data_IF_127572106746
#
_entry.id   IF_127572106746
#
_cell.length_a   1.000
_cell.length_b   1.000
_cell.length_c   1.000
_cell.angle_alpha   90.00
_cell.angle_beta   90.00
_cell.angle_gamma   90.00
#
_symmetry.space_group_name_H-M   'P 1'
#
loop_
_entity.id
_entity.type
_entity.pdbx_description
1 polymer ?
#
# COMPACT_ATOMS: atom_id res chain seq x y z
N UNK A 1 -10.64 -18.38 29.25
CA UNK A 1 -11.17 -17.17 30.27
C UNK A 1 -11.35 -16.82 28.58
N UNK A 2 -12.66 -16.74 27.84
CA UNK A 2 -13.66 -16.39 27.10
C UNK A 2 -13.98 -14.91 27.10
N UNK A 3 -13.07 -14.22 26.48
CA UNK A 3 -13.68 -12.64 26.53
C UNK A 3 -14.06 -12.35 25.28
N UNK A 4 -16.00 -11.71 24.65
CA UNK A 4 -16.68 -11.91 23.66
C UNK A 4 -16.56 -10.92 22.70
N UNK A 5 -16.26 -10.84 21.40
CA UNK A 5 -16.76 -10.07 20.39
C UNK A 5 -17.62 -9.09 21.10
N UNK A 6 -17.74 -7.91 20.93
CA UNK A 6 -18.78 -6.53 20.84
C UNK A 6 -18.89 -5.84 19.69
N UNK A 7 -19.85 -5.68 19.28
CA UNK A 7 -19.82 -5.01 17.93
C UNK A 7 -20.41 -3.86 17.93
N UNK A 8 -19.69 -2.90 16.78
CA UNK A 8 -19.72 -1.37 16.28
C UNK A 8 -21.13 -1.32 15.91
N UNK A 9 -22.00 -0.14 16.43
CA UNK A 9 -23.42 -0.34 16.05
C UNK A 9 -23.54 0.87 14.79
N UNK A 10 -23.60 0.25 13.82
CA UNK A 10 -24.46 1.13 12.45
C UNK A 10 -25.35 2.61 12.54
N UNK A 11 -25.11 3.76 12.36
CA UNK A 11 -25.62 4.58 12.70
C UNK A 11 -27.07 4.70 11.12
N UNK A 12 -28.21 4.25 11.23
CA UNK A 12 -28.98 4.15 10.38
C UNK A 12 -29.62 5.76 9.55
N UNK A 13 -29.85 6.21 8.23
CA UNK A 13 -30.35 6.86 7.97
C UNK A 13 -31.72 7.07 8.35
N UNK A 14 -32.00 8.73 8.19
CA UNK A 14 -33.18 9.13 8.92
C UNK A 14 -33.69 10.02 7.35
N UNK A 15 -34.81 9.37 7.43
CA UNK A 15 -35.57 10.08 5.94
C UNK A 15 -36.82 10.91 7.00
N UNK A 16 -36.74 11.71 6.33
CA UNK A 16 -37.99 12.73 6.86
C UNK A 16 -38.69 13.17 6.02
N UNK A 17 -40.32 13.33 5.69
CA UNK A 17 -41.40 13.17 4.79
C UNK A 17 -41.66 14.81 4.22
N UNK A 18 -42.40 14.69 3.14
CA UNK A 18 -42.81 15.46 2.08
C UNK A 18 -44.05 16.12 3.19
N UNK A 19 -44.26 17.61 2.95
CA UNK A 19 -45.66 18.15 3.18
C UNK A 19 -45.90 19.42 2.03
N UNK A 20 -46.70 18.89 1.12
CA UNK A 20 -47.34 20.32 0.37
C UNK A 20 -48.44 20.88 0.66
N UNK A 21 -48.55 21.79 0.48
CA UNK A 21 -49.71 22.66 0.37
C UNK A 21 -49.44 24.44 -0.13
N UNK A 22 -49.77 24.47 -1.20
CA UNK A 22 -49.56 25.37 -2.26
C UNK A 22 -50.67 26.90 -1.87
N UNK A 23 -50.51 27.68 -2.51
CA UNK A 23 -51.44 29.16 -3.32
C UNK A 23 -50.77 29.98 -2.41
N UNK A 24 -50.06 31.58 -3.01
CA UNK A 24 -50.63 32.30 -3.84
C UNK A 24 -49.66 33.32 -4.30
N UNK A 25 -49.46 33.57 -5.41
CA UNK A 25 -48.68 34.58 -6.63
C UNK A 25 -49.79 35.69 -6.17
N UNK A 26 -48.61 36.75 -5.54
CA UNK A 26 -48.83 37.59 -6.04
C UNK A 26 -47.37 38.61 -6.52
N UNK A 27 -47.87 39.28 -7.64
CA UNK A 27 -46.79 39.68 -8.60
C UNK A 27 -47.02 40.95 -8.52
N UNK A 28 -46.16 41.06 -7.97
CA UNK A 28 -44.95 43.31 -8.50
C UNK A 28 -44.08 42.61 -8.67
N UNK A 29 -43.83 43.26 -9.69
CA UNK A 29 -42.85 43.72 -10.87
C UNK A 29 -42.28 44.97 -10.16
N UNK A 30 -40.70 44.61 -10.10
CA UNK A 30 -39.89 46.02 -10.10
C UNK A 30 -38.61 45.00 -11.10
N UNK A 31 -38.21 46.36 -12.19
CA UNK A 31 -37.01 45.76 -12.62
C UNK A 31 -35.54 45.87 -12.28
N UNK A 32 -34.84 44.92 -12.78
CA UNK A 32 -33.73 44.71 -12.68
C UNK A 32 -32.97 44.12 -13.93
N UNK A 33 -31.72 44.13 -14.72
CA UNK A 33 -31.47 43.53 -15.89
C UNK A 33 -31.32 42.08 -15.83
N UNK A 34 -31.25 41.42 -16.73
CA UNK A 34 -30.75 40.09 -17.10
C UNK A 34 -29.07 39.66 -16.49
N UNK A 35 -29.27 39.02 -15.85
CA UNK A 35 -27.88 38.34 -15.37
C UNK A 35 -27.61 36.72 -15.87
N UNK A 36 -26.98 36.17 -16.90
CA UNK A 36 -27.20 35.00 -17.47
C UNK A 36 -26.80 34.04 -16.04
N UNK A 37 -27.29 32.97 -16.73
CA UNK A 37 -26.89 31.75 -15.99
C UNK A 37 -25.63 31.47 -16.09
N UNK A 38 -24.65 32.01 -14.84
CA UNK A 38 -23.37 31.70 -14.09
C UNK A 38 -23.89 30.33 -13.95
N UNK A 39 -23.11 28.83 -14.56
CA UNK A 39 -22.92 27.68 -14.50
C UNK A 39 -21.75 27.93 -13.38
N UNK A 40 -21.71 28.39 -12.05
CA UNK A 40 -20.26 28.03 -11.21
C UNK A 40 -19.87 26.21 -11.37
N UNK A 41 -19.01 26.64 -12.46
CA UNK A 41 -17.82 25.25 -12.33
C UNK A 41 -17.08 25.91 -10.84
N UNK A 42 -17.33 25.21 -9.95
CA UNK A 42 -16.45 25.26 -8.60
C UNK A 42 -15.38 24.62 -9.09
N UNK A 43 -14.17 25.05 -9.74
CA UNK A 43 -12.42 24.94 -9.54
C UNK A 43 -12.42 24.93 -8.24
N UNK A 44 -12.01 23.98 -7.53
CA UNK A 44 -11.43 23.76 -6.23
C UNK A 44 -9.84 24.57 -6.73
N UNK A 45 -9.63 25.11 -6.59
CA UNK A 45 -8.18 25.94 -6.16
C UNK A 45 -7.88 25.10 -4.88
N UNK A 46 -7.16 23.77 -6.02
CA UNK A 46 -6.13 22.93 -5.31
C UNK A 46 -5.05 23.56 -4.21
N UNK A 47 -5.02 23.99 -2.60
CA UNK A 47 -4.56 24.66 -2.12
C UNK A 47 -3.48 24.09 -1.87
N UNK A 48 -2.28 24.75 -1.86
CA UNK A 48 -0.74 24.04 -1.84
C UNK A 48 -0.80 23.96 -0.46
N UNK A 49 -0.50 22.98 0.40
CA UNK A 49 0.25 21.71 1.30
C UNK A 49 1.58 22.27 1.61
N UNK A 50 1.96 23.33 2.42
CA UNK A 50 3.32 23.35 2.53
C UNK A 50 3.83 23.25 4.22
N UNK A 51 4.85 22.90 4.57
CA UNK A 51 5.41 22.93 5.75
C UNK A 51 5.73 24.40 6.47
N UNK A 52 5.25 24.33 7.76
CA UNK A 52 5.24 25.43 8.87
C UNK A 52 7.21 25.91 8.64
N UNK A 53 6.89 27.52 8.88
CA UNK A 53 8.46 27.65 8.53
C UNK A 53 8.94 27.69 9.95
N UNK A 54 10.53 27.63 9.86
CA UNK A 54 10.99 27.41 11.15
C UNK A 54 10.78 28.03 12.79
N UNK A 55 10.52 29.54 12.24
CA UNK A 55 10.31 30.25 13.33
C UNK A 55 8.61 30.05 13.56
N UNK A 56 7.75 29.86 13.05
CA UNK A 56 6.70 29.36 13.71
C UNK A 56 6.37 28.14 14.36
N UNK A 57 7.56 26.93 13.84
CA UNK A 57 7.33 25.91 14.70
C UNK A 57 7.83 26.34 16.41
N UNK A 58 9.27 26.90 15.99
CA UNK A 58 9.97 27.69 17.69
C UNK A 58 8.84 28.07 18.23
N UNK A 59 7.83 28.88 18.03
CA UNK A 59 6.75 29.77 18.07
C UNK A 59 5.78 28.54 19.29
N UNK A 60 5.59 27.40 18.37
CA UNK A 60 4.42 27.04 18.90
C UNK A 60 4.93 26.02 19.70
N UNK A 61 6.59 25.04 19.31
CA UNK A 61 7.22 24.70 20.71
C UNK A 61 7.63 25.44 21.97
N UNK A 62 7.83 26.66 21.19
CA UNK A 62 7.78 27.56 23.14
C UNK A 62 6.30 27.91 23.46
N UNK A 63 5.65 28.08 22.88
CA UNK A 63 4.17 27.86 23.84
C UNK A 63 4.11 27.38 24.45
N UNK A 64 4.16 25.70 23.69
CA UNK A 64 3.80 24.53 24.87
C UNK A 64 4.82 24.67 25.74
N UNK A 65 5.47 24.77 25.71
CA UNK A 65 7.30 24.81 26.75
C UNK A 65 6.40 25.37 27.76
N UNK A 66 5.94 26.72 27.62
CA UNK A 66 5.85 27.45 28.44
C UNK A 66 4.69 27.20 29.96
N UNK A 67 3.45 26.05 29.37
CA UNK A 67 2.68 25.54 29.92
C UNK A 67 3.11 24.21 30.67
N UNK A 68 3.92 23.41 29.67
CA UNK A 68 3.73 22.01 30.35
C UNK A 68 5.44 21.86 30.68
N UNK A 69 6.48 22.98 30.97
CA UNK A 69 7.90 22.34 31.21
C UNK A 69 8.15 23.72 32.94
N UNK A 70 9.50 23.23 32.94
CA UNK A 70 9.93 23.68 34.31
C UNK A 70 11.18 24.90 33.60
N UNK A 71 11.31 26.03 34.26
CA UNK A 71 12.32 27.00 33.46
C UNK A 71 13.70 26.29 33.19
N UNK A 72 14.20 25.70 33.70
CA UNK A 72 15.53 25.32 33.55
C UNK A 72 15.42 24.59 32.39
N UNK A 73 14.43 23.73 32.04
CA UNK A 73 13.91 23.14 30.95
C UNK A 73 13.90 23.78 29.84
N UNK A 74 13.25 24.72 29.90
CA UNK A 74 12.87 25.77 28.80
C UNK A 74 13.93 26.28 28.26
N UNK A 75 15.12 26.97 29.24
CA UNK A 75 16.38 27.26 28.55
C UNK A 75 17.37 26.90 28.04
N UNK A 76 17.45 25.23 29.00
CA UNK A 76 17.87 24.26 28.00
C UNK A 76 17.63 24.17 26.52
N UNK A 77 16.44 24.11 25.80
CA UNK A 77 15.81 23.76 25.18
C UNK A 77 16.09 25.30 24.34
N UNK A 78 15.83 25.99 24.55
CA UNK A 78 16.02 27.50 23.88
C UNK A 78 17.46 27.47 23.33
N UNK A 79 18.31 26.83 24.49
CA UNK A 79 20.34 26.86 23.77
C UNK A 79 20.15 25.88 22.48
N UNK A 80 19.48 25.01 23.01
CA UNK A 80 19.76 24.13 21.76
C UNK A 80 18.91 24.24 20.42
N UNK A 81 17.54 25.16 20.48
CA UNK A 81 17.13 25.42 19.57
C UNK A 81 17.39 26.57 19.02
N UNK A 82 18.03 27.38 19.65
CA UNK A 82 19.36 28.84 19.14
C UNK A 82 20.34 27.83 17.92
N UNK A 83 20.74 26.67 17.94
CA UNK A 83 22.19 26.00 17.04
C UNK A 83 21.34 25.77 15.69
N UNK A 84 20.37 26.04 15.21
CA UNK A 84 19.52 25.77 13.97
C UNK A 84 19.60 26.27 13.61
N UNK A 85 20.55 26.46 12.48
CA UNK A 85 20.31 28.23 11.23
C UNK A 85 20.17 27.51 10.17
N UNK A 86 19.53 28.22 9.31
CA UNK A 86 19.14 27.54 7.71
C UNK A 86 18.11 26.92 7.16
N UNK A 87 18.08 26.14 6.28
CA UNK A 87 17.14 25.37 5.80
C UNK A 87 17.14 24.13 6.51
N UNK A 88 16.13 23.53 7.09
CA UNK A 88 16.41 22.20 8.26
C UNK A 88 15.14 21.12 7.44
N UNK A 89 14.89 20.22 7.19
CA UNK A 89 14.05 19.42 6.23
C UNK A 89 12.65 18.97 7.43
N UNK A 90 11.79 19.82 6.59
CA UNK A 90 10.51 19.08 7.68
C UNK A 90 10.54 17.86 8.72
N UNK A 91 10.74 16.87 8.15
CA UNK A 91 11.27 15.65 8.72
C UNK A 91 12.06 15.29 9.73
N UNK A 92 13.45 15.97 9.63
CA UNK A 92 14.58 16.48 11.27
C UNK A 92 13.63 17.23 12.02
N UNK A 93 13.01 18.08 11.70
CA UNK A 93 12.22 19.25 12.68
C UNK A 93 11.17 18.39 13.35
N UNK A 94 10.78 17.45 12.69
CA UNK A 94 9.43 17.09 13.46
C UNK A 94 9.93 15.87 14.17
N UNK A 95 11.36 15.45 14.30
CA UNK A 95 11.77 14.41 15.45
C UNK A 95 12.55 15.41 16.22
N UNK A 96 13.23 16.42 16.08
CA UNK A 96 13.39 17.37 16.70
C UNK A 96 12.42 17.97 17.99
N UNK A 97 10.90 18.09 17.33
CA UNK A 97 10.01 18.52 18.42
C UNK A 97 9.89 17.32 19.07
N UNK A 98 9.62 16.47 18.47
CA UNK A 98 9.44 15.06 19.21
C UNK A 98 10.58 14.65 20.35
N UNK A 99 11.59 15.01 20.33
CA UNK A 99 13.17 14.97 21.09
C UNK A 99 12.78 16.58 22.45
N UNK A 100 12.15 17.23 22.44
CA UNK A 100 11.63 18.37 23.06
C UNK A 100 10.61 18.24 23.79
N UNK A 101 9.42 17.77 23.60
CA UNK A 101 8.18 17.21 24.15
C UNK A 101 9.01 15.72 24.92
N UNK A 102 9.71 14.94 24.52
CA UNK A 102 10.41 13.74 25.20
C UNK A 102 11.23 14.62 26.97
N UNK A 103 12.38 15.20 26.50
CA UNK A 103 12.56 15.83 27.10
C UNK A 103 11.73 16.97 28.57
N UNK A 104 10.43 16.95 27.90
CA UNK A 104 9.56 18.08 29.13
C UNK A 104 8.42 16.96 29.48
N UNK A 105 8.57 15.46 28.85
CA UNK A 105 7.34 14.64 29.37
C UNK A 105 8.23 13.30 29.50
N UNK A 106 8.36 12.92 30.95
CA UNK A 106 9.06 11.77 31.20
C UNK A 106 7.61 10.13 30.54
N UNK A 107 6.51 10.72 30.59
CA UNK A 107 5.31 9.41 29.41
C UNK A 107 5.89 9.19 27.99
N UNK A 108 6.40 10.94 27.31
CA UNK A 108 6.77 10.99 26.04
C UNK A 108 7.70 10.10 26.08
N UNK A 109 9.01 10.39 26.65
CA UNK A 109 9.75 10.04 26.48
C UNK A 109 9.85 8.44 26.84
N UNK A 110 9.53 7.74 27.39
CA UNK A 110 8.88 6.59 27.74
C UNK A 110 8.28 5.54 26.62
N UNK A 111 7.03 6.64 26.17
CA UNK A 111 6.81 6.13 24.78
C UNK A 111 7.33 6.24 23.54
N UNK A 112 8.34 7.12 23.59
CA UNK A 112 8.97 7.16 22.00
C UNK A 112 10.02 6.06 22.01
N UNK A 113 10.43 5.92 23.29
CA UNK A 113 11.79 4.70 23.95
C UNK A 113 10.95 3.36 23.44
N UNK A 114 10.00 3.62 23.51
CA UNK A 114 9.06 1.87 22.78
C UNK A 114 8.61 1.82 21.78
N UNK A 115 9.02 2.77 20.61
CA UNK A 115 8.11 2.77 19.66
C UNK A 115 10.10 2.67 18.56
N UNK A 116 10.07 1.38 19.22
CA UNK A 116 11.60 0.35 18.77
C UNK A 116 11.50 -0.55 17.38
N UNK A 117 11.51 0.11 15.93
CA UNK A 117 11.74 -0.99 14.81
C UNK A 117 11.95 -2.29 15.43
N UNK A 118 13.15 -2.28 16.01
CA UNK A 118 14.34 -3.54 16.40
C UNK A 118 13.49 -4.63 17.11
N UNK A 119 12.34 -3.83 18.26
CA UNK A 119 11.71 -4.75 19.02
C UNK A 119 10.14 -3.72 19.45
N UNK A 120 9.53 -3.76 17.65
CA UNK A 120 8.21 -3.21 18.27
C UNK A 120 7.07 -3.72 19.14
N UNK A 121 6.43 -2.97 20.03
CA UNK A 121 5.31 -3.23 21.08
C UNK A 121 4.63 -4.18 20.19
N UNK A 122 3.87 -5.40 20.69
CA UNK A 122 3.05 -6.28 20.24
C UNK A 122 1.99 -5.94 19.64
N UNK A 123 1.38 -4.70 20.48
CA UNK A 123 -0.05 -4.13 20.52
C UNK A 123 -0.03 -2.62 19.70
N UNK A 124 -0.69 -2.33 19.20
CA UNK A 124 -0.40 -0.93 18.85
C UNK A 124 -1.34 -0.42 19.83
N UNK A 125 -1.51 0.82 20.02
CA UNK A 125 -1.67 1.75 20.75
C UNK A 125 -2.81 2.56 19.72
N UNK A 126 -4.02 2.42 20.28
CA UNK A 126 -4.95 3.51 19.73
C UNK A 126 -4.72 4.89 20.09
N UNK A 127 -5.63 5.89 19.02
CA UNK A 127 -5.16 7.42 18.87
C UNK A 127 -4.95 8.25 20.92
N UNK A 128 -6.26 7.60 21.10
CA UNK A 128 -7.17 8.18 22.20
C UNK A 128 -5.42 6.86 23.20
N UNK A 129 -5.03 6.19 23.30
CA UNK A 129 -4.34 5.85 24.24
C UNK A 129 -2.90 6.66 24.32
N UNK A 130 -2.68 7.76 23.44
CA UNK A 130 -1.38 8.28 22.90
C UNK A 130 -1.20 9.12 23.86
N UNK A 131 0.01 9.83 24.82
CA UNK A 131 0.45 10.26 25.75
C UNK A 131 -0.28 11.88 25.66
N UNK A 132 -1.06 11.99 26.47
CA UNK A 132 -1.96 13.45 26.13
C UNK A 132 -2.44 13.85 24.82
N UNK A 133 -3.27 13.08 24.20
CA UNK A 133 -3.38 13.25 23.11
C UNK A 133 -4.91 14.33 22.83
N UNK A 134 -5.67 14.46 24.48
CA UNK A 134 -7.17 15.53 24.22
C UNK A 134 -5.78 16.67 24.75
N UNK A 135 -5.11 16.68 24.48
CA UNK A 135 -4.39 18.16 24.72
C UNK A 135 -4.04 19.23 23.61
N UNK A 136 -3.37 19.98 24.02
CA UNK A 136 -2.91 21.17 22.48
C UNK A 136 -3.05 20.65 21.05
N UNK A 137 -3.68 20.71 20.03
CA UNK A 137 -3.89 20.35 18.87
C UNK A 137 -2.31 20.17 18.09
N UNK A 138 -1.69 20.95 18.02
CA UNK A 138 0.25 21.17 17.57
C UNK A 138 0.32 19.68 18.42
N UNK A 139 0.47 19.81 19.54
CA UNK A 139 1.18 18.53 20.76
C UNK A 139 0.85 17.10 19.75
N UNK A 140 -0.58 17.11 19.69
CA UNK A 140 -1.70 15.60 19.45
C UNK A 140 -0.88 14.91 18.24
N UNK A 141 -1.44 16.22 17.32
CA UNK A 141 -0.78 16.30 16.02
C UNK A 141 0.47 15.29 15.42
N UNK A 142 1.57 16.23 16.18
CA UNK A 142 2.90 15.61 16.11
C UNK A 142 3.30 14.41 16.83
N UNK A 143 2.44 14.54 17.75
CA UNK A 143 2.98 12.55 18.35
C UNK A 143 2.15 11.46 17.19
N UNK A 144 0.83 11.91 17.57
CA UNK A 144 0.48 11.11 16.19
C UNK A 144 0.48 10.80 15.03
N UNK A 145 1.62 11.73 14.29
CA UNK A 145 1.87 11.68 13.08
C UNK A 145 3.37 11.05 13.52
N UNK A 146 4.15 11.18 14.56
CA UNK A 146 5.70 10.66 14.46
C UNK A 146 4.83 8.90 14.75
N UNK A 147 4.37 8.48 15.86
CA UNK A 147 3.54 7.24 15.85
C UNK A 147 2.85 6.41 14.68
N UNK A 148 2.27 7.43 13.90
CA UNK A 148 2.07 7.20 12.97
C UNK A 148 3.01 6.26 11.73
N UNK A 149 4.56 7.31 11.61
CA UNK A 149 5.56 7.10 10.80
C UNK A 149 6.08 5.53 11.11
N UNK A 150 5.80 5.39 12.76
CA UNK A 150 6.60 4.24 12.96
C UNK A 150 6.24 3.13 13.00
N UNK A 151 4.50 3.04 12.89
CA UNK A 151 3.51 1.96 12.59
C UNK A 151 3.74 1.61 11.09
N UNK A 152 3.88 3.11 9.97
CA UNK A 152 4.35 2.76 9.07
C UNK A 152 5.63 1.94 8.53
N UNK A 153 6.66 2.39 9.39
CA UNK A 153 7.69 1.43 9.15
C UNK A 153 7.91 -0.02 9.63
N UNK A 154 6.87 -0.43 10.57
CA UNK A 154 7.05 -1.92 11.13
C UNK A 154 5.75 -2.85 10.45
N UNK A 155 4.98 -2.04 9.18
CA UNK A 155 4.22 -2.42 8.07
C UNK A 155 2.72 -2.82 8.78
N UNK A 156 2.62 -1.81 10.04
CA UNK A 156 1.38 -1.67 10.55
C UNK A 156 0.16 -0.78 9.74
N UNK A 157 -0.13 -1.00 9.12
CA UNK A 157 -0.89 -0.26 7.57
C UNK A 157 -2.01 0.31 8.07
N UNK A 158 -3.02 -0.99 8.70
CA UNK A 158 -4.09 -0.67 9.35
C UNK A 158 -4.38 0.38 10.19
N UNK A 159 -4.05 0.10 11.14
CA UNK A 159 -3.23 0.90 12.52
C UNK A 159 -3.04 2.51 11.86
N UNK A 160 -2.01 2.22 11.80
CA UNK A 160 -1.09 4.10 11.10
C UNK A 160 -2.41 4.63 10.17
N UNK A 161 -3.02 3.94 9.02
CA UNK A 161 -3.87 4.69 8.23
C UNK A 161 -5.12 5.25 8.92
N UNK A 162 -5.36 4.47 10.23
CA UNK A 162 -6.58 5.08 10.96
C UNK A 162 -5.92 6.39 12.00
N UNK A 163 -4.90 5.93 12.38
CA UNK A 163 -4.25 7.65 13.01
C UNK A 163 -4.33 8.35 11.97
N UNK A 164 -3.79 7.89 11.17
CA UNK A 164 -3.63 9.27 9.72
C UNK A 164 -4.71 9.76 9.42
N UNK A 165 -5.89 9.25 9.69
CA UNK A 165 -6.89 9.88 8.88
C UNK A 165 -7.82 10.81 9.92
N UNK A 166 -7.38 10.39 11.42
CA UNK A 166 -7.90 11.46 12.35
C UNK A 166 -7.10 12.66 12.55
N UNK A 167 -5.36 13.08 11.67
CA UNK A 167 -4.87 13.97 12.03
C UNK A 167 -5.09 15.14 11.53
N UNK A 168 -5.70 16.34 11.84
CA UNK A 168 -5.51 18.11 11.08
C UNK A 168 -4.18 17.88 10.26
N UNK A 169 -3.90 18.37 9.57
CA UNK A 169 -2.58 18.82 8.40
C UNK A 169 -1.78 20.35 9.17
N UNK A 170 -2.91 21.05 9.14
CA UNK A 170 -2.42 22.24 9.73
C UNK A 170 -1.46 22.30 11.03
N UNK A 171 -1.83 21.02 11.91
CA UNK A 171 -0.79 20.93 13.17
C UNK A 171 0.40 20.26 13.25
N UNK A 172 0.69 19.91 11.81
CA UNK A 172 1.68 18.94 11.58
C UNK A 172 3.01 19.66 11.15
N UNK A 173 4.23 19.34 11.89
CA UNK A 173 5.44 19.76 11.15
C UNK A 173 6.02 19.54 10.08
N UNK A 174 5.78 18.18 9.46
CA UNK A 174 5.95 18.07 8.00
C UNK A 174 4.75 17.34 7.59
N UNK A 175 3.88 17.65 6.48
CA UNK A 175 2.46 17.46 5.85
C UNK A 175 3.04 16.51 4.64
N UNK A 176 4.03 16.33 4.28
CA UNK A 176 4.56 16.00 3.44
C UNK A 176 5.04 14.34 3.65
N UNK A 177 5.53 14.02 4.75
CA UNK A 177 5.67 13.11 5.58
C UNK A 177 4.59 12.31 5.81
N UNK A 178 3.50 13.38 6.00
CA UNK A 178 2.32 12.39 6.63
C UNK A 178 1.51 12.27 4.94
N UNK A 179 1.47 12.79 4.42
CA UNK A 179 0.78 12.45 2.68
C UNK A 179 1.24 11.38 2.59
N UNK A 180 2.79 10.83 2.37
CA UNK A 180 3.58 10.33 2.09
C UNK A 180 3.07 8.89 2.93
N UNK A 181 3.57 8.43 4.47
CA UNK A 181 2.65 7.63 4.60
C UNK A 181 1.43 7.28 4.98
N UNK A 182 0.66 8.16 4.53
CA UNK A 182 -0.77 8.12 3.96
C UNK A 182 -1.06 7.38 3.12
N UNK A 183 -0.10 7.29 1.69
CA UNK A 183 -0.22 6.37 0.26
C UNK A 183 0.68 5.31 0.51
N UNK A 184 1.55 5.46 1.06
CA UNK A 184 2.09 4.28 1.27
C UNK A 184 1.21 3.00 1.66
N UNK A 185 0.35 3.34 3.03
CA UNK A 185 -0.75 2.79 3.55
C UNK A 185 -1.70 2.57 3.03
N UNK A 186 -2.31 3.30 2.20
CA UNK A 186 -3.37 2.84 1.12
C UNK A 186 -2.92 2.48 0.17
N UNK A 187 -1.82 2.20 -0.63
CA UNK A 187 -0.96 1.27 -1.42
C UNK A 187 -0.61 -0.14 -1.26
N UNK A 188 -0.34 -0.12 0.04
CA UNK A 188 -0.07 -1.42 0.64
C UNK A 188 -1.57 -2.32 0.82
N UNK A 189 -2.92 -1.27 1.03
CA UNK A 189 -3.98 -1.60 1.86
C UNK A 189 -4.97 -2.00 0.31
N UNK A 190 -4.24 -2.14 -0.65
CA UNK A 190 -4.86 -1.42 -1.72
C UNK A 190 -5.99 -0.98 -2.37
N UNK A 191 -5.93 -0.16 -1.87
CA UNK A 191 -7.46 1.02 -1.99
C UNK A 191 -6.56 1.62 -3.16
N UNK A 192 -6.95 1.49 -4.17
CA UNK A 192 -6.57 2.28 -5.09
C UNK A 192 -6.54 3.66 -5.29
N UNK A 193 -8.10 4.11 -5.50
CA UNK A 193 -8.97 5.41 -5.52
C UNK A 193 -8.54 6.54 -4.53
N UNK A 194 -8.22 5.92 -3.22
CA UNK A 194 -7.94 6.80 -2.17
C UNK A 194 -6.24 7.06 -2.55
N UNK A 195 -5.44 5.92 -2.67
CA UNK A 195 -3.73 6.16 -3.19
C UNK A 195 -3.78 7.34 -4.12
N UNK A 196 -4.39 6.94 -5.26
CA UNK A 196 -4.01 7.46 -6.40
C UNK A 196 -4.58 9.37 -6.14
N UNK A 197 -5.51 9.37 -5.24
CA UNK A 197 -6.13 10.92 -4.89
C UNK A 197 -4.97 11.51 -3.95
N UNK A 198 -4.49 10.53 -2.74
CA UNK A 198 -3.30 11.25 -1.75
C UNK A 198 -1.94 11.34 -2.34
N UNK A 199 -1.83 10.60 -3.64
CA UNK A 199 -0.28 10.51 -4.31
C UNK A 199 -0.50 11.83 -5.69
N UNK A 200 -1.48 12.02 -5.98
CA UNK A 200 -1.71 13.65 -6.32
C UNK A 200 -1.16 14.37 -5.74
N UNK A 201 -2.01 14.81 -5.00
CA UNK A 201 -1.68 15.91 -3.58
C UNK A 201 -0.25 16.08 -3.10
N UNK A 202 -0.04 14.94 -2.99
CA UNK A 202 1.44 14.26 -2.78
C UNK A 202 2.49 15.29 -3.49
N UNK A 203 2.16 14.55 -5.32
CA UNK A 203 3.07 14.95 -6.23
C UNK A 203 3.03 16.79 -6.30
N UNK A 204 1.79 16.98 -6.79
CA UNK A 204 1.24 18.17 -7.43
C UNK A 204 1.24 19.37 -6.34
N UNK A 205 0.79 19.22 -5.40
CA UNK A 205 0.01 20.09 -4.72
C UNK A 205 0.85 19.87 -3.17
N UNK A 206 2.40 20.07 -3.18
CA UNK A 206 2.51 19.82 -1.77
C UNK A 206 4.20 20.63 -1.80
N UNK A 207 4.59 21.32 -1.62
CA UNK A 207 6.12 21.78 -1.08
C UNK A 207 6.79 20.90 -0.74
N UNK A 208 8.31 21.71 -0.53
CA UNK A 208 9.18 20.77 0.12
C UNK A 208 9.20 19.42 0.13
N UNK A 209 8.94 18.76 -0.53
CA UNK A 209 8.78 17.13 -0.34
C UNK A 209 10.37 16.57 -0.65
N UNK A 210 10.40 15.53 0.00
CA UNK A 210 11.81 14.91 0.26
C UNK A 210 12.29 14.17 -1.32
N UNK A 211 12.98 13.86 -1.55
CA UNK A 211 13.22 13.99 -3.26
C UNK A 211 13.56 11.93 -2.78
N UNK A 212 13.81 11.41 -1.96
CA UNK A 212 13.51 9.76 -1.43
C UNK A 212 11.58 9.59 -1.75
N UNK A 213 10.99 10.84 -1.18
CA UNK A 213 9.47 10.46 -1.32
C UNK A 213 9.17 10.30 -2.72
N UNK A 214 9.14 11.13 -3.10
CA UNK A 214 8.68 11.56 -4.65
C UNK A 214 9.01 10.48 -5.39
N UNK A 215 10.37 10.11 -5.71
CA UNK A 215 10.94 8.73 -6.09
C UNK A 215 10.01 7.53 -6.17
N UNK A 216 9.74 7.25 -4.43
CA UNK A 216 8.87 6.18 -4.47
C UNK A 216 7.77 6.30 -4.29
N UNK A 217 6.59 7.63 -4.25
CA UNK A 217 5.38 8.12 -4.30
C UNK A 217 4.99 8.14 -6.44
N UNK A 218 6.09 8.48 -7.05
CA UNK A 218 6.30 8.38 -8.55
C UNK A 218 5.83 6.76 -8.53
N UNK A 219 6.29 6.03 -8.09
CA UNK A 219 6.96 4.72 -8.38
C UNK A 219 5.47 3.88 -8.14
N UNK A 220 4.69 4.38 -6.58
CA UNK A 220 3.52 4.02 -6.07
C UNK A 220 2.23 4.12 -7.16
N UNK A 221 2.26 5.76 -8.00
CA UNK A 221 1.35 6.23 -8.70
C UNK A 221 1.63 5.14 -9.80
N UNK A 222 3.01 4.81 -10.89
CA UNK A 222 2.97 4.09 -12.26
C UNK A 222 2.06 2.69 -11.87
N UNK A 223 2.86 2.07 -10.76
CA UNK A 223 1.60 0.39 -10.21
C UNK A 223 0.43 0.93 -10.37
N UNK A 224 0.00 1.70 -9.54
CA UNK A 224 -1.35 1.70 -9.48
C UNK A 224 -2.22 2.45 -11.09
N UNK A 225 -1.49 2.41 -11.60
CA UNK A 225 -1.89 3.27 -12.79
C UNK A 225 -2.08 1.80 -13.88
N UNK A 226 -1.05 1.12 -13.59
CA UNK A 226 -0.51 -0.19 -14.32
C UNK A 226 -1.80 -1.21 -13.84
N UNK A 227 -2.07 -1.28 -12.59
CA UNK A 227 -2.81 -2.08 -12.00
C UNK A 227 -4.86 -2.08 -12.57
N UNK A 228 -5.38 -3.02 -13.02
CA UNK A 228 -6.35 -2.93 -13.60
C UNK A 228 -7.27 -3.57 -12.14
N UNK A 229 -8.66 -3.28 -12.07
CA UNK A 229 -9.70 -3.90 -11.48
C UNK A 229 -9.49 -5.47 -11.76
N UNK A 230 -9.75 -6.52 -11.05
CA UNK A 230 -9.77 -7.86 -11.01
C UNK A 230 -9.14 -8.45 -12.34
N UNK A 231 -7.73 -7.55 -12.06
CA UNK A 231 -6.56 -8.19 -12.47
C UNK A 231 -5.66 -8.84 -11.80
N UNK A 232 -4.67 -9.79 -12.31
CA UNK A 232 -3.74 -10.61 -11.46
C UNK A 232 -2.64 -9.66 -10.50
N UNK A 233 -2.75 -8.47 -10.83
CA UNK A 233 -1.88 -6.95 -10.49
C UNK A 233 -2.72 -6.71 -9.20
N UNK A 234 -3.63 -6.80 -9.16
CA UNK A 234 -4.85 -6.00 -7.83
C UNK A 234 -4.45 -7.69 -6.93
N UNK A 235 -4.96 -8.88 -7.45
CA UNK A 235 -4.75 -10.04 -6.64
C UNK A 235 -3.18 -10.00 -6.12
N UNK A 236 -2.06 -10.26 -6.63
CA UNK A 236 -1.01 -9.76 -6.22
C UNK A 236 -0.94 -8.96 -5.12
N UNK A 237 -1.09 -7.63 -4.84
CA UNK A 237 -1.08 -6.52 -4.02
C UNK A 237 -2.12 -7.44 -2.72
N UNK A 238 -3.32 -7.69 -2.98
CA UNK A 238 -4.44 -8.44 -1.88
C UNK A 238 -3.48 -9.70 -1.11
N UNK A 239 -2.86 -10.54 -1.79
CA UNK A 239 -1.90 -11.54 -1.60
C UNK A 239 -0.66 -10.86 -0.77
N UNK A 240 0.06 -9.97 -0.74
CA UNK A 240 1.29 -9.73 -0.20
C UNK A 240 0.46 -8.85 1.07
N UNK A 241 -0.84 -8.38 1.26
CA UNK A 241 -1.21 -8.18 2.29
C UNK A 241 -1.38 -8.81 3.00
N UNK A 242 -2.24 -10.00 3.05
CA UNK A 242 -2.74 -11.02 3.37
C UNK A 242 -1.24 -11.40 4.11
N UNK A 243 0.41 -11.80 3.12
CA UNK A 243 1.49 -12.82 3.55
C UNK A 243 1.95 -11.51 4.74
N UNK A 244 2.30 -10.39 4.88
CA UNK A 244 2.04 -9.42 5.70
C UNK A 244 0.92 -9.37 6.80
N UNK A 245 -0.08 -9.62 7.08
CA UNK A 245 -1.07 -9.90 7.90
C UNK A 245 -0.36 -11.24 8.57
N UNK A 246 -0.12 -12.39 7.74
CA UNK A 246 0.15 -13.61 8.76
C UNK A 246 1.52 -13.15 9.43
N UNK A 247 2.55 -12.65 8.88
CA UNK A 247 4.19 -12.37 9.68
C UNK A 247 3.42 -11.70 10.95
N UNK A 248 3.04 -11.08 10.75
CA UNK A 248 2.19 -9.74 12.07
C UNK A 248 1.54 -10.69 13.34
N UNK A 249 1.63 -12.16 12.81
CA UNK A 249 0.15 -13.21 13.83
C UNK A 249 -0.79 -12.74 13.60
N UNK A 250 -1.39 -12.31 12.24
CA UNK A 250 -2.75 -12.13 12.15
C UNK A 250 -3.68 -13.50 11.94
N UNK A 251 -3.54 -14.33 12.09
CA UNK A 251 -4.75 -15.54 11.65
C UNK A 251 -6.23 -15.62 11.34
N UNK A 252 -6.64 -14.73 11.96
CA UNK A 252 -8.21 -14.48 12.07
C UNK A 252 -8.75 -14.33 10.86
N UNK A 253 -10.65 -14.25 11.30
CA UNK A 253 -11.63 -14.32 10.15
C UNK A 253 -11.27 -13.09 9.68
N UNK A 254 -10.75 -11.84 10.17
CA UNK A 254 -10.82 -11.07 8.99
C UNK A 254 -9.37 -11.48 7.44
N UNK A 255 -8.11 -12.27 7.74
CA UNK A 255 -7.86 -12.62 7.28
C UNK A 255 -8.22 -13.56 5.89
N UNK A 256 -9.01 -14.38 6.50
CA UNK A 256 -9.49 -15.69 5.61
C UNK A 256 -10.85 -14.81 4.66
N UNK A 257 -11.51 -14.01 5.00
CA UNK A 257 -12.13 -13.09 4.17
C UNK A 257 -11.50 -12.48 3.41
N UNK A 258 -10.46 -12.41 2.91
CA UNK A 258 -9.21 -11.39 2.22
C UNK A 258 -8.78 -12.65 1.48
N UNK A 259 -8.46 -13.68 1.90
CA UNK A 259 -8.64 -15.06 1.19
C UNK A 259 -9.59 -15.14 0.01
N UNK A 260 -10.69 -15.63 0.65
CA UNK A 260 -11.71 -15.93 0.25
C UNK A 260 -12.32 -15.00 -1.19
N UNK A 261 -11.95 -13.42 -1.02
CA UNK A 261 -11.97 -12.70 -1.85
C UNK A 261 -10.72 -13.14 -3.13
N UNK A 262 -9.45 -13.29 -2.69
CA UNK A 262 -8.33 -13.65 -3.78
C UNK A 262 -8.97 -14.60 -4.24
N UNK A 263 -9.30 -15.95 -4.12
CA UNK A 263 -9.90 -17.40 -4.77
C UNK A 263 -10.98 -16.65 -5.53
N UNK A 264 -12.11 -15.34 -4.95
CA UNK A 264 -13.33 -15.21 -6.10
C UNK A 264 -12.19 -14.48 -7.36
N UNK A 265 -12.04 -13.47 -6.95
CA UNK A 265 -11.16 -13.07 -8.39
C UNK A 265 -10.25 -13.97 -9.10
N UNK A 266 -9.57 -14.65 -8.80
CA UNK A 266 -9.27 -15.59 -9.08
C UNK A 266 -9.69 -16.45 -10.67
N UNK A 267 -10.68 -17.33 -9.44
CA UNK A 267 -11.98 -17.75 -10.54
C UNK A 267 -12.64 -17.38 -11.48
N UNK A 268 -13.28 -15.82 -11.11
CA UNK A 268 -13.41 -15.04 -12.41
C UNK A 268 -12.19 -14.56 -13.42
N UNK A 269 -11.22 -14.63 -13.44
CA UNK A 269 -10.07 -14.06 -14.10
C UNK A 269 -9.93 -15.83 -14.81
N UNK A 270 -10.01 -16.96 -14.39
CA UNK A 270 -10.19 -17.96 -14.99
C UNK A 270 -11.33 -18.31 -15.76
N UNK A 271 -12.75 -17.89 -15.06
CA UNK A 271 -13.56 -17.67 -16.42
C UNK A 271 -13.37 -16.69 -17.38
N UNK A 272 -13.16 -15.89 -17.52
CA UNK A 272 -12.78 -14.65 -18.51
C UNK A 272 -11.68 -15.26 -19.41
N UNK A 273 -11.10 -15.90 -18.67
CA UNK A 273 -9.74 -16.74 -20.09
C UNK A 273 -10.20 -17.59 -20.73
N UNK A 274 -10.69 -18.38 -20.38
CA UNK A 274 -12.17 -19.74 -20.70
C UNK A 274 -12.61 -19.43 -21.44
N UNK A 275 -13.57 -18.26 -20.92
CA UNK A 275 -14.64 -17.69 -22.46
C UNK A 275 -13.77 -16.69 -23.78
N UNK A 276 -12.76 -16.21 -23.38
CA UNK A 276 -11.67 -15.99 -24.17
C UNK A 276 -11.16 -16.87 -25.21
N UNK A 277 -11.16 -18.14 -24.84
CA UNK A 277 -10.48 -19.60 -25.39
C UNK A 277 -11.53 -20.47 -26.20
N UNK A 278 -13.23 -20.14 -25.45
CA UNK A 278 -13.87 -20.99 -26.42
C UNK A 278 -14.51 -20.29 -27.38
N UNK A 279 -14.17 -18.81 -27.66
CA UNK A 279 -14.76 -18.25 -28.91
C UNK A 279 -14.08 -18.19 -30.19
N UNK A 280 -12.89 -18.85 -30.14
CA UNK A 280 -12.20 -19.30 -31.69
C UNK A 280 -11.90 -20.61 -32.40
N UNK A 281 -13.58 -21.14 -32.58
CA UNK A 281 -13.63 -22.55 -33.45
C UNK A 281 -14.61 -23.13 -34.22
N UNK A 282 -15.15 -22.02 -34.89
CA UNK A 282 -16.50 -22.64 -35.88
C UNK A 282 -15.90 -22.09 -37.61
N UNK A 283 -15.62 -23.04 -37.84
CA UNK A 283 -16.14 -22.87 -39.67
C UNK A 283 -14.61 -23.69 -40.11
N UNK A 284 -15.03 -24.94 -40.47
CA UNK A 284 -13.96 -25.65 -41.46
C UNK A 284 -14.88 -27.58 -41.10
N UNK A 285 -15.56 -27.62 -42.27
CA UNK A 285 -15.26 -28.58 -43.15
C UNK A 285 -16.15 -30.14 -42.29
N UNK A 286 -16.94 -30.70 -43.25
CA UNK A 286 -17.79 -32.09 -42.97
C UNK A 286 -16.83 -33.17 -42.55
N UNK A 287 -17.08 -33.92 -42.04
CA UNK A 287 -16.89 -35.27 -41.76
C UNK A 287 -17.71 -36.28 -41.44
N UNK A 288 -18.00 -37.14 -41.32
CA UNK A 288 -18.76 -38.39 -41.10
C UNK A 288 -18.36 -39.10 -39.94
N UNK A 289 -19.28 -39.59 -38.62
CA UNK A 289 -19.28 -39.73 -37.68
C UNK A 289 -18.22 -40.66 -37.52
N UNK A 290 -18.06 -40.76 -36.08
CA UNK A 290 -17.37 -41.92 -35.65
C UNK A 290 -17.92 -41.76 -34.05
N UNK A 291 -18.35 -42.53 -33.40
CA UNK A 291 -18.80 -42.73 -31.81
C UNK A 291 -17.43 -42.95 -31.25
N UNK A 292 -17.31 -41.97 -29.95
CA UNK A 292 -16.15 -41.70 -29.33
C UNK A 292 -16.78 -42.13 -27.76
N UNK A 293 -16.92 -42.77 -27.10
CA UNK A 293 -17.41 -43.62 -26.35
C UNK A 293 -16.84 -43.02 -24.71
N UNK A 294 -16.34 -41.99 -24.55
CA UNK A 294 -15.66 -41.37 -23.03
C UNK A 294 -16.39 -40.17 -22.68
N UNK A 295 -17.65 -41.21 -22.39
CA UNK A 295 -18.37 -39.67 -21.21
C UNK A 295 -18.61 -40.71 -20.32
N UNK A 296 -17.86 -39.98 -19.27
CA UNK A 296 -18.40 -40.49 -17.28
C UNK A 296 -19.51 -40.55 -16.81
N UNK A 297 -20.20 -41.25 -16.75
CA UNK A 297 -21.39 -41.80 -16.31
C UNK A 297 -21.53 -41.53 -14.46
N UNK A 298 -21.13 -40.93 -14.27
CA UNK A 298 -20.70 -40.62 -12.45
C UNK A 298 -19.35 -40.71 -11.66
N UNK A 299 -19.15 -39.66 -10.91
CA UNK A 299 -18.00 -39.19 -9.70
C UNK A 299 -17.76 -40.66 -9.33
N UNK A 300 -16.47 -41.09 -9.71
CA UNK A 300 -15.65 -42.39 -8.90
C UNK A 300 -16.02 -42.40 -7.25
N UNK A 301 -16.43 -43.75 -6.98
CA UNK A 301 -16.60 -43.71 -5.42
C UNK A 301 -14.96 -43.91 -4.60
N UNK A 302 -14.08 -44.21 -5.22
CA UNK A 302 -12.64 -44.38 -5.07
C UNK A 302 -11.55 -43.76 -5.64
N UNK A 303 -10.97 -42.78 -4.80
CA UNK A 303 -9.38 -42.26 -5.57
C UNK A 303 -8.84 -43.57 -5.78
N UNK A 304 -8.62 -44.27 -6.75
CA UNK A 304 -8.01 -45.37 -7.72
C UNK A 304 -7.98 -45.07 -8.88
N UNK A 305 -6.42 -44.64 -10.10
CA UNK A 305 -6.01 -44.52 -10.58
C UNK A 305 -6.82 -45.12 -12.11
N UNK A 306 -7.37 -44.83 -12.21
CA UNK A 306 -8.60 -45.28 -13.24
C UNK A 306 -7.31 -45.30 -14.60
N UNK A 307 -6.91 -46.49 -15.02
CA UNK A 307 -5.97 -46.53 -16.12
C UNK A 307 -6.96 -46.59 -17.26
N UNK A 308 -7.28 -45.18 -17.65
CA UNK A 308 -7.74 -44.86 -19.80
C UNK A 308 -6.70 -44.80 -20.23
N UNK A 309 -6.24 -45.94 -20.72
CA UNK A 309 -5.44 -46.18 -22.26
C UNK A 309 -6.01 -45.29 -23.19
N UNK A 310 -5.91 -44.01 -23.17
CA UNK A 310 -6.26 -43.51 -24.69
C UNK A 310 -5.43 -43.94 -25.03
N UNK A 311 -5.12 -44.16 -26.70
CA UNK A 311 -4.25 -43.99 -27.81
C UNK A 311 -3.94 -42.92 -27.63
N UNK A 312 -2.87 -42.22 -27.50
CA UNK A 312 -2.24 -40.80 -27.06
C UNK A 312 -1.55 -40.82 -28.96
N UNK A 313 -2.40 -40.26 -29.23
CA UNK A 313 -1.94 -39.66 -30.72
C UNK A 313 -2.04 -38.10 -30.54
N UNK A 314 -0.54 -37.82 -30.36
CA UNK A 314 -0.09 -36.25 -29.98
C UNK A 314 0.49 -36.73 -31.07
N UNK A 315 0.50 -35.09 -32.04
CA UNK A 315 0.91 -34.59 -33.36
C UNK A 315 2.01 -34.43 -33.09
N UNK A 316 3.44 -35.38 -33.22
CA UNK A 316 4.67 -35.35 -33.11
C UNK A 316 4.71 -33.46 -33.89
N UNK A 317 4.43 -32.68 -33.62
CA UNK A 317 5.83 -31.20 -34.30
C UNK A 317 7.15 -31.80 -33.90
N UNK A 318 7.95 -32.09 -35.12
CA UNK A 318 9.40 -32.12 -35.05
C UNK A 318 9.51 -30.56 -33.74
N UNK A 319 10.00 -30.82 -32.14
CA UNK A 319 10.50 -29.34 -32.18
C UNK A 319 12.19 -30.13 -32.55
N UNK A 320 12.48 -28.72 -33.14
CA UNK A 320 13.95 -28.46 -33.39
C UNK A 320 14.51 -28.69 -31.55
N UNK A 321 15.10 -29.97 -31.61
CA UNK A 321 15.53 -30.39 -30.41
C UNK A 321 17.05 -29.59 -30.00
N UNK A 322 16.60 -28.05 -30.24
CA UNK A 322 17.83 -27.39 -29.19
C UNK A 322 17.63 -27.89 -27.75
N UNK A 323 18.80 -29.14 -27.67
CA UNK A 323 18.87 -29.68 -26.85
C UNK A 323 19.86 -28.83 -26.25
N UNK A 324 19.70 -28.20 -25.25
CA UNK A 324 20.34 -26.98 -24.41
C UNK A 324 21.25 -27.80 -23.52
N UNK A 325 22.39 -27.74 -24.62
CA UNK A 325 23.79 -28.34 -24.45
C UNK A 325 24.35 -28.83 -25.75
N UNK A 326 23.97 -28.77 -26.78
CA UNK A 326 24.25 -29.12 -28.44
C UNK A 326 24.76 -28.27 -29.19
N UNK A 327 25.11 -27.47 -28.41
CA UNK A 327 25.71 -25.76 -29.23
C UNK A 327 26.83 -26.12 -30.09
N UNK A 328 27.01 -26.02 -31.38
CA UNK A 328 28.40 -26.45 -32.12
C UNK A 328 29.58 -26.18 -31.91
N UNK A 329 30.78 -26.69 -31.82
CA UNK A 329 32.13 -26.75 -30.73
C UNK A 329 32.54 -25.23 -30.51
N UNK A 330 32.26 -24.36 -32.01
CA UNK A 330 32.73 -23.26 -32.21
C UNK A 330 31.50 -22.21 -31.11
N UNK A 331 30.55 -22.59 -31.40
CA UNK A 331 29.50 -21.87 -30.48
C UNK A 331 29.57 -21.93 -29.11
N UNK A 332 30.17 -23.56 -28.58
CA UNK A 332 30.46 -23.58 -27.07
C UNK A 332 32.09 -23.05 -26.81
N UNK A 333 32.35 -22.62 -27.61
CA UNK A 333 34.06 -21.93 -27.22
C UNK A 333 33.91 -20.55 -27.70
N UNK A 334 32.93 -20.33 -28.16
CA UNK A 334 32.48 -18.45 -27.90
C UNK A 334 31.67 -18.24 -26.81
N UNK A 335 30.53 -19.12 -26.03
CA UNK A 335 29.92 -18.92 -25.35
C UNK A 335 30.69 -19.31 -23.78
N UNK A 336 31.75 -20.07 -23.75
CA UNK A 336 32.66 -20.09 -22.72
C UNK A 336 33.65 -18.24 -22.91
N UNK A 337 34.09 -18.15 -23.56
CA UNK A 337 34.75 -16.85 -23.56
C UNK A 337 34.12 -15.38 -23.44
N UNK A 338 32.99 -15.66 -23.43
CA UNK A 338 32.12 -14.75 -23.39
C UNK A 338 31.40 -14.81 -21.48
N UNK A 339 31.19 -15.85 -21.42
CA UNK A 339 31.07 -15.96 -19.56
C UNK A 339 31.88 -15.57 -19.25
N UNK A 340 33.60 -16.13 -19.59
CA UNK A 340 34.63 -15.33 -18.95
C UNK A 340 35.01 -14.16 -18.79
N UNK A 341 34.38 -13.18 -19.66
CA UNK A 341 34.41 -11.92 -19.73
C UNK A 341 33.29 -11.35 -18.48
N UNK A 342 32.46 -11.76 -18.13
CA UNK A 342 31.42 -11.19 -17.23
C UNK A 342 31.96 -11.85 -15.82
N UNK A 343 32.59 -13.18 -15.84
CA UNK A 343 32.60 -13.78 -14.31
C UNK A 343 34.00 -13.49 -13.64
N UNK A 344 33.48 -12.85 -12.08
CA UNK A 344 35.22 -12.55 -11.40
C UNK A 344 35.66 -13.89 -11.58
N UNK A 345 36.82 -13.99 -11.41
CA UNK A 345 37.53 -15.10 -10.65
C UNK A 345 37.82 -16.02 -9.70
N UNK A 346 37.47 -15.77 -8.96
CA UNK A 346 36.72 -16.63 -7.93
C UNK A 346 35.92 -17.83 -8.13
N UNK A 347 35.40 -17.65 -9.62
CA UNK A 347 34.26 -18.69 -9.66
C UNK A 347 34.48 -19.69 -10.17
N UNK A 348 35.86 -19.97 -10.74
CA UNK A 348 36.75 -20.95 -11.60
C UNK A 348 36.67 -22.49 -10.87
N UNK A 349 36.71 -22.40 -9.22
CA UNK A 349 37.12 -23.46 -8.82
C UNK A 349 35.75 -24.25 -8.55
N UNK A 350 34.50 -23.50 -8.77
CA UNK A 350 33.20 -23.93 -8.42
C UNK A 350 32.59 -24.50 -9.81
N UNK A 351 32.89 -24.16 -11.08
CA UNK A 351 32.93 -24.27 -12.22
C UNK A 351 33.67 -26.06 -12.67
N UNK A 352 35.00 -25.89 -12.17
CA UNK A 352 35.68 -27.37 -12.00
C UNK A 352 35.19 -28.35 -11.18
N UNK A 353 34.61 -28.12 -9.55
CA UNK A 353 33.86 -28.85 -9.19
C UNK A 353 32.61 -29.46 -9.40
N UNK A 354 31.69 -28.81 -10.49
CA UNK A 354 31.02 -28.81 -10.91
C UNK A 354 30.95 -30.19 -12.24
N UNK A 355 31.35 -29.64 -13.02
CA UNK A 355 32.10 -30.31 -13.93
C UNK A 355 32.36 -31.91 -13.58
N UNK A 356 33.43 -32.13 -12.77
CA UNK A 356 33.88 -33.01 -12.79
C UNK A 356 32.94 -33.89 -11.51
N UNK A 357 32.07 -33.36 -10.88
CA UNK A 357 31.13 -33.89 -10.19
C UNK A 357 29.88 -34.81 -11.11
N UNK A 358 29.64 -33.82 -12.27
CA UNK A 358 28.78 -34.59 -13.18
C UNK A 358 29.16 -35.48 -14.27
N UNK A 359 30.56 -35.48 -14.34
CA UNK A 359 31.12 -36.66 -15.26
C UNK A 359 31.39 -37.80 -14.47
N UNK A 360 31.54 -37.71 -12.97
CA UNK A 360 31.23 -38.65 -12.54
C UNK A 360 30.09 -39.41 -11.98
N UNK A 361 28.65 -38.61 -12.17
CA UNK A 361 27.67 -39.39 -12.08
C UNK A 361 26.87 -39.89 -13.23
N UNK A 362 27.07 -39.42 -14.57
CA UNK A 362 27.20 -40.08 -15.82
C UNK A 362 27.59 -41.59 -16.11
N UNK A 363 28.69 -42.00 -15.03
CA UNK A 363 29.19 -43.23 -15.00
C UNK A 363 28.42 -44.37 -13.75
#
# INVERSE_FOLDING_TARGET
MHYSCEAIPNRFFGLLPAAAMGFVLVVTSLSGPATAAEEKSHGEREEIVSAPSLDEVRLRVFSWLAEHSSAGAREKQAAEWATFEGDIEPHELTRRVIDTFASASPEVAEFVSKCSVLNPPQIALEIDELPNYDSEPFYSANIAAFYAGFLVDTRRFDEALWIIEDIEREHVVDPASLLFHQAVCQHQLVEREAAMQTLKTLLENTEQVPPSYTSIATLMKFDLEGSKPDSLGEVSGLMRDVERRLDLGRGGQRVQKKHDVIVSKLDQIIEKLEQQMGGGGGGGGGGAGQNNSNQSSGPAKDSTVKGAEGEGKVDTKESKSGEWGNLPERDREQAKQDTLKHLPASYWRLFEEFSVRRARKDR
#
